data_IF_798515146212
#
_entry.id   IF_798515146212
#
_cell.length_a   1.000
_cell.length_b   1.000
_cell.length_c   1.000
_cell.angle_alpha   90.00
_cell.angle_beta   90.00
_cell.angle_gamma   90.00
#
_symmetry.space_group_name_H-M   'P 1'
#
loop_
_entity.id
_entity.type
_entity.pdbx_description
1 polymer ?
#
# COMPACT_ATOMS: atom_id res chain seq x y z
N UNK A 1 2.74 -42.42 -5.04
CA UNK A 1 1.84 -43.26 -5.54
C UNK A 1 1.98 -43.39 -7.11
N UNK A 2 1.38 -44.99 -7.35
CA UNK A 2 1.81 -45.67 -9.14
C UNK A 2 -0.35 -44.91 -9.58
N UNK A 3 -0.01 -43.98 -10.55
CA UNK A 3 -1.53 -43.70 -11.13
C UNK A 3 -0.84 -44.34 -12.57
N UNK A 4 -2.02 -45.18 -12.72
CA UNK A 4 -2.51 -46.05 -13.86
C UNK A 4 -3.47 -45.68 -14.74
N UNK A 5 -2.95 -45.02 -15.72
CA UNK A 5 -3.87 -45.02 -16.77
C UNK A 5 -5.30 -46.18 -17.55
N UNK A 6 -5.29 -47.42 -16.62
CA UNK A 6 -6.03 -48.25 -17.26
C UNK A 6 -6.61 -49.19 -15.83
N UNK A 7 -7.80 -50.12 -15.57
CA UNK A 7 -7.80 -50.11 -14.16
C UNK A 7 -6.92 -51.55 -13.91
N UNK A 8 -6.13 -51.98 -13.07
CA UNK A 8 -5.56 -53.03 -13.20
C UNK A 8 -6.34 -54.26 -12.95
N UNK A 9 -5.77 -55.12 -13.32
CA UNK A 9 -6.13 -56.69 -13.08
C UNK A 9 -5.88 -57.14 -11.93
N UNK A 10 -6.72 -58.14 -11.43
CA UNK A 10 -6.42 -58.59 -10.14
C UNK A 10 -4.41 -59.27 -10.08
N UNK A 11 -3.88 -60.24 -10.93
CA UNK A 11 -2.88 -60.71 -11.02
C UNK A 11 -2.08 -59.15 -11.05
N UNK A 12 -2.12 -58.13 -11.99
CA UNK A 12 -1.39 -57.11 -11.95
C UNK A 12 -0.99 -56.13 -9.95
N UNK A 13 -2.18 -56.25 -9.63
CA UNK A 13 -2.72 -55.96 -8.19
C UNK A 13 -1.35 -56.32 -7.32
N UNK A 14 -1.77 -57.72 -7.28
CA UNK A 14 -1.08 -59.03 -6.69
C UNK A 14 0.71 -58.95 -6.99
N UNK A 15 1.13 -58.24 -8.08
CA UNK A 15 2.42 -58.02 -8.38
C UNK A 15 2.88 -56.53 -7.72
N UNK A 16 2.32 -55.78 -8.00
CA UNK A 16 2.56 -54.45 -7.22
C UNK A 16 2.67 -54.55 -5.95
N UNK A 17 1.75 -55.15 -5.34
CA UNK A 17 1.60 -55.79 -4.09
C UNK A 17 2.99 -56.78 -3.61
N UNK A 18 3.52 -57.39 -4.19
CA UNK A 18 4.50 -58.00 -3.96
C UNK A 18 6.44 -57.25 -4.17
N UNK A 19 6.09 -56.39 -4.84
CA UNK A 19 7.29 -55.42 -4.95
C UNK A 19 7.10 -53.94 -4.08
N UNK A 20 5.93 -54.15 -3.19
CA UNK A 20 6.42 -53.16 -2.63
C UNK A 20 5.56 -51.55 -2.46
N UNK A 21 4.61 -51.66 -4.17
CA UNK A 21 4.45 -50.52 -4.42
C UNK A 21 2.86 -50.10 -3.32
N UNK A 22 3.46 -49.03 -2.99
CA UNK A 22 2.09 -48.54 -2.58
C UNK A 22 1.82 -49.20 -0.75
N UNK A 23 2.86 -49.58 -0.04
CA UNK A 23 2.33 -50.29 1.23
C UNK A 23 2.22 -49.43 2.07
N UNK A 24 0.82 -49.68 3.14
CA UNK A 24 0.23 -49.28 4.38
C UNK A 24 0.74 -49.75 5.41
N UNK A 25 1.68 -49.05 6.24
CA UNK A 25 1.94 -50.20 7.72
C UNK A 25 1.11 -49.27 8.73
N UNK A 26 0.78 -50.19 9.88
CA UNK A 26 0.29 -49.43 11.60
C UNK A 26 1.51 -49.31 12.03
N UNK A 27 1.63 -48.11 12.15
CA UNK A 27 2.73 -47.94 13.64
C UNK A 27 1.36 -47.67 14.68
N UNK A 28 2.41 -48.42 15.82
CA UNK A 28 1.20 -48.38 17.14
C UNK A 28 2.34 -48.10 18.00
N UNK A 29 2.05 -46.94 18.64
CA UNK A 29 2.84 -46.10 19.60
C UNK A 29 2.13 -46.80 20.81
N UNK A 30 3.13 -47.11 22.14
CA UNK A 30 2.37 -47.71 23.42
C UNK A 30 1.80 -46.73 24.25
N UNK A 31 1.13 -46.39 24.40
CA UNK A 31 0.60 -45.10 25.63
C UNK A 31 0.26 -45.40 27.31
N UNK A 32 0.01 -46.98 27.38
CA UNK A 32 -0.22 -47.72 28.58
C UNK A 32 0.16 -47.36 29.92
N UNK A 33 1.40 -46.52 29.80
CA UNK A 33 1.90 -46.40 30.92
C UNK A 33 1.40 -44.27 31.54
N UNK A 34 1.18 -43.82 30.53
CA UNK A 34 0.22 -42.75 30.66
C UNK A 34 -1.64 -42.65 30.63
N UNK A 35 -2.00 -43.69 29.91
CA UNK A 35 -3.61 -43.80 29.82
C UNK A 35 -3.90 -45.12 31.08
N UNK A 36 -2.84 -45.77 31.87
CA UNK A 36 -3.08 -46.61 33.01
C UNK A 36 -3.88 -47.48 31.98
N UNK A 37 -4.02 -47.91 31.02
CA UNK A 37 -4.83 -49.39 30.36
C UNK A 37 -4.18 -49.97 29.84
N UNK A 38 -3.70 -51.23 29.91
CA UNK A 38 -2.85 -52.26 29.45
C UNK A 38 -3.30 -52.25 27.57
N UNK A 39 -2.26 -52.32 26.79
CA UNK A 39 -2.31 -52.55 25.19
C UNK A 39 -3.05 -51.53 24.88
N UNK A 40 -3.34 -49.89 25.18
CA UNK A 40 -3.45 -49.10 24.67
C UNK A 40 -2.56 -48.58 23.74
N UNK A 41 -2.34 -47.42 22.19
CA UNK A 41 -1.49 -47.15 21.85
C UNK A 41 -2.66 -45.93 20.92
N UNK A 42 -1.79 -44.95 20.29
CA UNK A 42 -1.94 -44.24 19.57
C UNK A 42 -1.09 -45.04 18.19
N UNK A 43 -2.32 -45.07 16.99
CA UNK A 43 -1.56 -45.74 15.89
C UNK A 43 -2.14 -45.01 14.87
N UNK A 44 -0.98 -45.27 14.20
CA UNK A 44 -1.24 -43.99 12.45
C UNK A 44 -1.19 -45.25 11.42
N UNK A 45 -1.91 -44.74 10.34
CA UNK A 45 -1.92 -45.20 9.30
C UNK A 45 -0.30 -44.81 8.19
N UNK A 46 0.65 -45.28 8.06
CA UNK A 46 1.90 -44.87 7.69
C UNK A 46 1.97 -44.91 6.17
N UNK A 47 2.30 -44.59 5.25
CA UNK A 47 2.91 -44.86 4.52
C UNK A 47 4.00 -43.82 3.40
N UNK A 48 5.20 -44.28 2.47
CA UNK A 48 5.95 -44.04 2.06
C UNK A 48 5.30 -42.93 0.99
N UNK A 49 5.37 -41.50 1.22
CA UNK A 49 4.79 -40.74 0.05
C UNK A 49 5.79 -40.20 -1.21
N UNK A 50 7.04 -39.93 -0.91
CA UNK A 50 7.59 -40.13 -1.94
C UNK A 50 9.33 -40.82 -1.30
N UNK A 51 10.53 -40.44 -2.32
CA UNK A 51 11.61 -41.33 -1.83
C UNK A 51 12.42 -40.28 -0.85
N UNK A 52 11.61 -39.45 -0.28
CA UNK A 52 12.39 -38.47 0.89
C UNK A 52 11.16 -38.02 2.08
N UNK A 53 10.41 -38.82 2.23
CA UNK A 53 9.07 -38.44 3.27
C UNK A 53 8.25 -39.67 3.24
N UNK A 54 7.45 -39.58 4.46
CA UNK A 54 6.48 -40.94 4.85
C UNK A 54 5.47 -39.93 4.98
N UNK A 55 3.83 -40.40 4.64
CA UNK A 55 2.89 -40.00 4.75
C UNK A 55 2.24 -40.82 6.30
N UNK A 56 1.91 -39.71 7.26
CA UNK A 56 1.41 -40.36 8.22
C UNK A 56 0.13 -39.75 8.35
N UNK A 57 -1.17 -40.34 8.03
CA UNK A 57 -2.31 -40.28 8.05
C UNK A 57 -3.04 -40.66 9.46
N UNK A 58 -3.84 -40.02 9.97
CA UNK A 58 -5.35 -39.60 11.08
C UNK A 58 -4.26 -40.59 12.28
N UNK A 59 -4.07 -39.92 12.72
CA UNK A 59 -4.30 -40.58 14.54
C UNK A 59 -5.05 -41.47 15.02
N UNK A 60 -5.76 -42.39 15.44
CA UNK A 60 -6.23 -42.98 16.38
C UNK A 60 -6.37 -43.53 17.66
N UNK A 61 -6.65 -43.38 18.46
CA UNK A 61 -6.57 -43.96 19.74
C UNK A 61 -6.95 -45.54 20.01
N UNK A 62 -6.37 -46.65 20.07
CA UNK A 62 -6.93 -48.18 20.20
C UNK A 62 -6.68 -48.86 21.40
N UNK A 63 -7.20 -49.65 21.82
CA UNK A 63 -7.15 -50.68 22.94
C UNK A 63 -7.18 -51.98 22.55
N UNK A 64 -6.27 -52.81 22.41
CA UNK A 64 -6.02 -54.31 21.80
C UNK A 64 -6.81 -55.43 22.19
N UNK A 65 -6.95 -54.90 23.95
CA UNK A 65 -7.97 -55.82 24.52
C UNK A 65 -9.32 -55.09 24.20
N UNK A 66 -10.09 -56.40 23.61
CA UNK A 66 -11.22 -55.97 22.95
C UNK A 66 -12.22 -56.02 24.21
N UNK A 67 -12.07 -56.02 25.60
CA UNK A 67 -13.08 -56.26 26.13
C UNK A 67 -12.42 -54.52 27.44
N UNK A 68 -11.36 -53.85 27.22
CA UNK A 68 -11.38 -53.16 27.57
C UNK A 68 -11.90 -51.89 27.48
N UNK A 69 -12.19 -50.67 28.20
CA UNK A 69 -13.08 -49.39 27.90
C UNK A 69 -11.80 -47.97 28.17
N UNK A 70 -11.65 -47.30 27.25
CA UNK A 70 -11.00 -46.38 27.83
C UNK A 70 -11.70 -45.29 28.62
N UNK A 71 -12.45 -45.17 29.21
CA UNK A 71 -13.33 -44.28 30.21
C UNK A 71 -13.21 -42.66 29.24
N UNK A 72 -12.38 -41.66 30.47
CA UNK A 72 -12.23 -40.58 29.95
C UNK A 72 -10.89 -40.36 29.57
N UNK A 73 -10.33 -39.48 28.66
CA UNK A 73 -8.58 -39.45 28.66
C UNK A 73 -8.41 -37.85 27.86
N UNK A 74 -8.09 -36.81 29.18
CA UNK A 74 -7.34 -35.99 27.87
C UNK A 74 -6.61 -35.89 26.82
N UNK A 75 -6.46 -35.38 25.96
CA UNK A 75 -5.25 -35.84 24.89
C UNK A 75 -5.09 -34.62 24.09
N UNK A 76 -3.49 -33.77 24.20
CA UNK A 76 -3.41 -32.85 23.61
C UNK A 76 -2.17 -32.52 22.77
N UNK A 77 -1.90 -31.65 22.08
CA UNK A 77 -0.57 -31.31 21.35
C UNK A 77 0.39 -32.34 21.24
N UNK A 78 0.05 -33.27 20.19
CA UNK A 78 0.31 -34.24 19.46
C UNK A 78 1.59 -34.30 18.36
N UNK A 79 2.72 -34.25 18.63
CA UNK A 79 3.88 -33.94 18.02
C UNK A 79 4.59 -35.22 17.53
N UNK A 80 5.15 -35.37 16.21
CA UNK A 80 6.39 -36.77 15.91
C UNK A 80 7.58 -36.55 16.31
N UNK A 81 8.54 -36.97 17.10
CA UNK A 81 9.86 -37.33 17.15
C UNK A 81 10.07 -38.29 16.24
N UNK A 82 11.53 -37.88 15.38
CA UNK A 82 12.10 -38.98 14.19
C UNK A 82 13.74 -39.01 15.22
N UNK A 83 14.67 -40.08 15.18
CA UNK A 83 15.71 -40.64 15.85
C UNK A 83 15.98 -39.68 16.62
N UNK A 84 15.27 -39.41 17.88
CA UNK A 84 15.66 -38.55 18.88
C UNK A 84 15.55 -37.31 19.11
N UNK A 85 14.98 -36.98 18.24
CA UNK A 85 14.44 -35.43 18.37
C UNK A 85 12.87 -34.74 17.73
N UNK A 86 12.42 -34.00 17.81
CA UNK A 86 11.05 -33.75 17.28
C UNK A 86 11.00 -33.44 15.93
N UNK A 87 10.65 -33.81 15.16
CA UNK A 87 10.33 -33.12 13.82
C UNK A 87 10.14 -31.76 13.53
N UNK A 88 10.69 -30.87 12.62
CA UNK A 88 11.02 -29.47 12.74
C UNK A 88 9.80 -29.07 12.22
N UNK A 89 9.22 -30.21 10.72
CA UNK A 89 8.16 -29.84 9.82
C UNK A 89 7.32 -30.80 10.21
N UNK A 90 5.94 -30.74 9.77
CA UNK A 90 4.85 -32.03 9.78
C UNK A 90 4.44 -31.63 11.07
N UNK A 91 3.92 -31.25 11.93
CA UNK A 91 3.85 -31.30 12.86
C UNK A 91 1.79 -30.36 13.00
N UNK A 92 1.32 -31.81 12.43
CA UNK A 92 -0.12 -30.95 12.09
C UNK A 92 -0.61 -31.47 13.04
N UNK A 93 -0.76 -32.38 14.33
CA UNK A 93 -1.67 -32.01 15.53
C UNK A 93 -1.03 -31.08 16.86
N UNK A 94 0.24 -30.54 16.79
CA UNK A 94 0.56 -29.66 17.93
C UNK A 94 -0.58 -28.86 18.36
N UNK A 95 -1.57 -28.63 17.67
CA UNK A 95 -2.82 -27.95 18.55
C UNK A 95 -4.06 -28.89 18.81
N UNK A 96 -3.72 -30.08 18.77
CA UNK A 96 -4.92 -30.95 18.64
C UNK A 96 -5.70 -30.66 20.42
N UNK A 97 -6.50 -30.15 20.32
CA UNK A 97 -6.98 -30.82 22.04
C UNK A 97 -8.98 -31.65 21.51
N UNK A 98 -8.51 -32.67 22.60
CA UNK A 98 -9.49 -33.31 22.68
C UNK A 98 -9.69 -34.32 23.80
N UNK A 99 -10.56 -35.64 24.08
CA UNK A 99 -10.80 -36.40 24.76
C UNK A 99 -11.43 -37.65 23.93
N UNK A 100 -10.58 -38.49 24.64
CA UNK A 100 -10.85 -40.25 24.40
C UNK A 100 -12.05 -40.19 25.17
N UNK A 101 -12.99 -40.59 24.71
CA UNK A 101 -14.50 -40.98 25.37
C UNK A 101 -15.32 -42.80 25.26
N UNK A 102 -15.63 -43.37 26.02
CA UNK A 102 -16.40 -44.61 25.56
C UNK A 102 -17.35 -44.32 24.79
N UNK A 103 -18.09 -43.27 24.47
CA UNK A 103 -19.10 -42.69 23.61
C UNK A 103 -18.79 -42.73 22.20
N UNK A 104 -17.81 -42.43 22.13
CA UNK A 104 -16.35 -42.23 20.61
C UNK A 104 -16.02 -43.32 20.37
N UNK A 105 -15.35 -44.51 21.26
CA UNK A 105 -14.78 -45.71 20.71
C UNK A 105 -15.94 -46.57 20.65
N UNK A 106 -14.94 -47.40 19.63
CA UNK A 106 -15.52 -48.78 19.25
C UNK A 106 -14.88 -49.88 19.15
N UNK A 107 -14.58 -50.81 20.50
CA UNK A 107 -13.97 -52.37 20.56
C UNK A 107 -13.37 -52.45 18.81
N UNK A 108 -12.22 -53.01 18.85
CA UNK A 108 -11.55 -53.19 17.40
C UNK A 108 -11.20 -52.10 16.31
N UNK A 109 -11.64 -50.57 16.82
CA UNK A 109 -11.56 -49.94 15.05
C UNK A 109 -10.99 -48.81 16.11
N UNK A 110 -11.19 -48.15 17.55
CA UNK A 110 -10.66 -47.42 17.98
C UNK A 110 -11.70 -46.45 18.01
N UNK A 111 -11.05 -45.32 18.87
CA UNK A 111 -11.21 -43.47 18.39
C UNK A 111 -10.33 -42.44 17.25
N UNK A 112 -10.97 -42.29 16.16
CA UNK A 112 -10.32 -41.23 15.80
C UNK A 112 -9.68 -39.89 16.44
N UNK A 113 -8.78 -39.46 16.67
CA UNK A 113 -8.43 -38.07 17.24
C UNK A 113 -8.49 -36.88 16.14
N UNK A 114 -8.11 -36.75 15.03
CA UNK A 114 -8.05 -35.78 13.72
C UNK A 114 -8.06 -36.87 12.58
N UNK A 115 -9.06 -35.97 11.61
CA UNK A 115 -9.14 -36.51 10.53
C UNK A 115 -7.74 -35.59 9.50
N UNK A 116 -6.89 -35.27 10.32
CA UNK A 116 -5.80 -34.51 9.25
C UNK A 116 -4.55 -35.18 9.43
N UNK A 117 -3.61 -35.70 8.21
CA UNK A 117 -2.92 -36.36 8.14
C UNK A 117 -1.43 -35.60 7.98
N UNK A 118 0.32 -35.95 7.66
CA UNK A 118 1.37 -34.94 7.76
C UNK A 118 1.96 -35.84 7.23
N UNK A 119 3.16 -35.41 7.00
CA UNK A 119 4.55 -35.44 5.83
C UNK A 119 5.69 -35.67 6.70
N UNK A 120 6.18 -36.38 6.88
CA UNK A 120 7.72 -36.07 8.12
C UNK A 120 8.82 -36.58 7.18
N UNK A 121 9.56 -35.68 7.46
CA UNK A 121 11.06 -35.98 6.03
C UNK A 121 11.69 -37.53 6.07
N UNK A 122 11.79 -38.15 5.36
CA UNK A 122 12.84 -39.51 6.10
C UNK A 122 14.38 -38.98 5.91
N UNK A 123 15.01 -39.71 6.93
CA UNK A 123 16.25 -39.31 7.60
C UNK A 123 17.05 -40.12 6.85
N UNK A 124 17.13 -41.62 7.98
CA UNK A 124 18.04 -42.90 8.13
C UNK A 124 17.56 -44.13 7.16
N UNK A 125 16.49 -44.09 6.81
CA UNK A 125 15.76 -44.34 5.36
C UNK A 125 14.37 -45.72 6.65
N UNK A 126 14.11 -46.57 5.54
CA UNK A 126 12.69 -47.17 6.34
C UNK A 126 13.08 -48.36 7.32
N UNK A 127 13.99 -49.06 6.75
CA UNK A 127 14.45 -49.59 7.80
C UNK A 127 14.99 -49.24 9.12
N UNK A 128 15.48 -48.11 9.25
CA UNK A 128 16.46 -47.34 10.24
C UNK A 128 15.84 -45.87 11.00
N UNK A 129 14.59 -45.58 10.49
CA UNK A 129 14.28 -44.48 11.40
C UNK A 129 13.11 -45.03 12.18
N UNK A 130 13.35 -44.02 13.39
CA UNK A 130 12.70 -44.49 14.59
C UNK A 130 12.11 -43.71 14.88
N UNK A 131 10.48 -43.73 15.20
CA UNK A 131 9.42 -43.07 15.17
C UNK A 131 9.40 -42.99 16.86
N UNK A 132 8.84 -41.83 17.57
CA UNK A 132 8.38 -41.37 19.07
C UNK A 132 7.11 -40.51 18.85
N UNK A 133 6.24 -40.11 19.49
CA UNK A 133 5.12 -39.40 19.99
C UNK A 133 5.28 -38.71 21.65
N UNK A 134 5.20 -37.31 21.47
CA UNK A 134 5.39 -36.21 22.42
C UNK A 134 3.85 -35.92 22.34
N UNK A 135 3.65 -35.72 23.57
CA UNK A 135 2.14 -35.19 23.85
C UNK A 135 2.08 -33.92 24.83
N UNK A 136 1.68 -32.88 24.76
CA UNK A 136 1.46 -31.63 25.58
C UNK A 136 0.60 -31.97 27.11
N UNK A 137 -0.63 -32.95 26.58
CA UNK A 137 -1.55 -33.45 27.53
C UNK A 137 -1.57 -34.68 27.00
N UNK A 138 -1.72 -35.90 28.11
CA UNK A 138 -2.08 -36.93 27.90
C UNK A 138 -2.20 -38.15 29.06
N UNK A 139 -3.78 -38.27 29.39
CA UNK A 139 -3.94 -38.70 30.98
C UNK A 139 -3.79 -37.53 31.54
N UNK A 140 -3.58 -38.28 32.60
CA UNK A 140 -3.05 -37.23 34.15
C UNK A 140 -1.26 -36.72 33.73
N UNK A 141 -1.00 -36.75 32.66
CA UNK A 141 0.57 -36.30 32.14
C UNK A 141 0.44 -34.98 31.69
N UNK A 142 1.43 -34.28 31.87
CA UNK A 142 1.56 -32.79 31.17
C UNK A 142 3.14 -32.53 30.71
N UNK A 143 3.05 -32.17 29.57
CA UNK A 143 4.43 -31.52 29.13
C UNK A 143 4.20 -29.78 28.64
N UNK A 144 5.20 -29.27 29.62
CA UNK A 144 4.99 -27.78 29.34
C UNK A 144 5.89 -27.40 27.71
N UNK A 145 5.39 -26.75 26.90
CA UNK A 145 6.04 -26.62 25.61
C UNK A 145 5.62 -24.69 25.95
N UNK A 146 6.88 -23.95 25.57
CA UNK A 146 7.31 -22.66 25.60
C UNK A 146 7.53 -22.44 24.26
N UNK A 147 6.47 -21.96 23.24
CA UNK A 147 6.67 -20.92 22.45
C UNK A 147 7.19 -19.80 22.63
N UNK A 148 8.86 -19.52 21.75
CA UNK A 148 9.08 -18.24 21.91
C UNK A 148 8.57 -17.02 21.85
N UNK A 149 8.29 -16.09 22.60
CA UNK A 149 7.62 -14.70 21.65
C UNK A 149 8.39 -14.14 20.62
N UNK A 150 7.53 -13.90 19.65
CA UNK A 150 8.01 -13.07 18.74
C UNK A 150 9.06 -11.36 19.24
N UNK A 151 10.36 -11.82 18.65
CA UNK A 151 11.15 -10.44 19.07
C UNK A 151 10.21 -9.07 18.48
N UNK A 152 10.13 -8.06 19.58
CA UNK A 152 9.52 -6.92 19.13
C UNK A 152 9.93 -5.87 17.73
N UNK A 153 9.40 -5.69 16.73
CA UNK A 153 10.33 -4.63 16.11
C UNK A 153 11.10 -3.78 16.47
N UNK A 154 12.56 -3.02 16.25
CA UNK A 154 13.28 -2.38 16.92
C UNK A 154 12.28 -0.84 16.84
N UNK A 155 12.85 0.32 17.49
CA UNK A 155 12.12 1.67 17.56
C UNK A 155 12.25 1.98 15.95
N UNK A 156 11.59 3.47 15.25
CA UNK A 156 11.88 3.73 14.23
C UNK A 156 13.09 4.39 14.46
N UNK A 157 13.79 4.82 13.71
CA UNK A 157 15.07 5.60 13.05
C UNK A 157 14.35 7.31 13.28
N UNK A 158 15.57 7.87 14.26
CA UNK A 158 15.14 9.33 14.14
C UNK A 158 15.71 9.69 12.99
N UNK A 159 14.60 10.65 12.86
CA UNK A 159 15.52 11.22 11.04
C UNK A 159 15.20 12.58 11.39
N UNK A 160 16.66 13.47 10.82
CA UNK A 160 16.17 14.59 10.89
C UNK A 160 15.27 15.87 10.85
N UNK A 161 15.71 16.63 11.46
CA UNK A 161 14.31 17.43 11.28
C UNK A 161 14.40 18.05 10.15
N UNK A 162 12.97 18.16 9.19
CA UNK A 162 12.31 18.62 8.05
C UNK A 162 11.91 19.88 8.39
N UNK A 163 11.96 20.93 7.20
CA UNK A 163 11.21 22.40 7.05
C UNK A 163 9.78 21.88 7.21
N UNK A 164 8.80 22.54 7.79
CA UNK A 164 7.17 22.77 7.94
C UNK A 164 6.85 23.53 6.58
N UNK A 165 8.01 24.36 5.84
CA UNK A 165 7.27 24.69 4.59
C UNK A 165 8.08 23.98 3.74
N UNK A 166 7.68 23.93 2.77
CA UNK A 166 7.72 23.52 1.68
C UNK A 166 7.34 24.44 0.47
N UNK A 167 7.60 24.06 -0.93
CA UNK A 167 7.80 24.24 -2.43
C UNK A 167 6.27 23.70 -3.10
N UNK A 168 5.89 23.72 -3.70
CA UNK A 168 5.12 23.30 -4.59
C UNK A 168 5.89 22.66 -6.17
N UNK A 169 5.97 21.22 -5.67
CA UNK A 169 6.16 20.36 -7.06
C UNK A 169 5.49 20.76 -8.41
N UNK A 170 6.59 20.66 -9.46
CA UNK A 170 6.21 21.39 -10.81
C UNK A 170 4.82 20.69 -11.38
N UNK A 171 4.30 18.99 -11.48
CA UNK A 171 2.76 19.10 -11.40
C UNK A 171 1.96 19.56 -10.63
N UNK A 172 2.38 20.47 -8.98
CA UNK A 172 1.26 21.04 -7.92
C UNK A 172 1.61 22.56 -8.74
N UNK A 173 2.33 23.26 -9.34
CA UNK A 173 2.31 24.45 -9.87
C UNK A 173 1.42 24.38 -11.32
N UNK A 174 1.57 23.28 -12.04
CA UNK A 174 0.92 23.55 -13.35
C UNK A 174 -0.46 22.68 -12.73
N UNK A 175 -1.33 21.92 -11.95
CA UNK A 175 -2.14 21.99 -11.82
C UNK A 175 -3.28 22.89 -10.77
N UNK A 176 -2.40 23.84 -9.98
CA UNK A 176 -2.86 25.16 -9.58
C UNK A 176 -3.30 26.48 -10.56
N UNK A 177 -2.08 26.06 -11.69
CA UNK A 177 -2.16 27.34 -12.52
C UNK A 177 -3.89 26.87 -13.37
N UNK A 178 -3.60 26.16 -13.84
CA UNK A 178 -4.73 25.56 -14.16
C UNK A 178 -6.41 25.52 -13.75
N UNK A 179 -6.30 25.23 -12.69
CA UNK A 179 -7.23 25.62 -11.66
C UNK A 179 -7.55 26.92 -11.47
N UNK A 180 -6.81 27.56 -11.20
CA UNK A 180 -7.06 28.86 -10.97
C UNK A 180 -7.12 30.03 -12.08
N UNK A 181 -6.71 29.53 -13.16
CA UNK A 181 -6.51 30.56 -14.17
C UNK A 181 -8.13 30.13 -15.35
N UNK A 182 -8.77 28.54 -15.05
CA UNK A 182 -9.91 27.43 -15.85
C UNK A 182 -8.67 27.67 -17.34
N UNK A 183 -7.60 27.42 -17.47
CA UNK A 183 -6.92 27.30 -18.65
C UNK A 183 -6.77 25.73 -19.07
N UNK A 184 -6.75 24.96 -19.06
CA UNK A 184 -6.31 23.12 -19.69
C UNK A 184 -4.94 23.30 -19.85
N UNK A 185 -4.58 22.52 -18.74
CA UNK A 185 -2.95 21.87 -19.00
C UNK A 185 -2.59 21.56 -20.19
N UNK A 186 -3.68 20.98 -21.12
CA UNK A 186 -3.52 20.26 -22.66
C UNK A 186 -3.84 21.47 -23.85
N UNK A 187 -3.93 22.87 -23.26
CA UNK A 187 -3.53 24.11 -23.87
C UNK A 187 -2.03 24.05 -25.19
N UNK A 188 -2.46 24.32 -26.01
CA UNK A 188 -1.36 24.36 -26.67
C UNK A 188 0.04 24.99 -26.46
N UNK A 189 -0.20 25.93 -26.00
CA UNK A 189 0.82 27.09 -25.76
C UNK A 189 1.39 26.75 -24.43
N UNK A 190 0.46 26.58 -23.02
CA UNK A 190 0.41 26.06 -22.07
C UNK A 190 1.55 24.97 -22.09
N UNK A 191 0.88 23.63 -22.79
CA UNK A 191 1.60 22.43 -22.73
C UNK A 191 2.81 22.72 -23.50
N UNK A 192 3.44 23.40 -24.43
CA UNK A 192 4.70 23.81 -24.99
C UNK A 192 5.58 24.30 -24.23
N UNK A 193 5.09 25.64 -23.04
CA UNK A 193 6.04 25.94 -22.30
C UNK A 193 6.62 25.28 -21.32
N UNK A 194 5.20 24.37 -20.60
CA UNK A 194 5.66 23.39 -19.37
C UNK A 194 6.70 22.26 -20.18
N UNK A 195 6.43 21.11 -21.38
CA UNK A 195 7.34 20.69 -21.31
C UNK A 195 8.76 21.34 -21.68
N UNK A 196 9.19 22.33 -21.96
CA UNK A 196 9.89 23.13 -21.88
C UNK A 196 10.87 23.83 -20.51
N UNK A 197 9.64 23.83 -19.99
CA UNK A 197 10.11 24.45 -18.33
C UNK A 197 10.62 23.41 -17.21
N UNK A 198 9.87 22.02 -17.60
CA UNK A 198 9.63 21.41 -16.89
C UNK A 198 11.14 21.00 -15.81
N UNK A 199 12.27 20.50 -16.92
CA UNK A 199 13.39 20.21 -16.13
C UNK A 199 13.58 21.51 -14.91
N UNK A 200 13.32 22.88 -15.15
CA UNK A 200 13.74 23.90 -14.66
C UNK A 200 12.83 24.26 -13.62
N UNK A 201 11.62 23.02 -12.58
CA UNK A 201 11.31 23.23 -12.04
C UNK A 201 11.31 22.55 -10.76
N UNK A 202 10.75 22.84 -9.32
CA UNK A 202 11.22 21.90 -8.22
C UNK A 202 10.43 20.41 -8.54
N UNK A 203 11.20 19.39 -8.32
CA UNK A 203 10.93 18.08 -8.40
C UNK A 203 10.97 17.47 -6.91
N UNK A 204 11.36 18.53 -5.69
CA UNK A 204 10.93 18.23 -4.59
C UNK A 204 10.06 19.18 -3.79
N UNK A 205 9.14 18.57 -2.42
CA UNK A 205 9.09 19.70 -1.84
C UNK A 205 9.86 20.23 -0.73
N UNK A 206 11.37 20.62 -0.97
CA UNK A 206 12.14 21.52 -0.19
C UNK A 206 12.56 22.74 -0.67
N UNK A 207 12.42 23.87 0.29
CA UNK A 207 12.41 25.21 0.56
C UNK A 207 14.08 25.34 -0.05
N UNK A 208 15.17 24.19 0.59
CA UNK A 208 16.50 24.36 0.17
C UNK A 208 16.62 24.31 -1.07
N UNK A 209 16.25 23.21 -2.16
CA UNK A 209 16.24 23.07 -3.29
C UNK A 209 15.35 24.25 -4.07
N UNK A 210 15.77 25.72 -3.57
CA UNK A 210 15.11 26.49 -4.45
C UNK A 210 16.05 27.05 -5.17
N UNK A 211 16.21 27.59 -6.94
CA UNK A 211 17.03 27.59 -7.59
C UNK A 211 16.29 29.04 -8.17
N UNK A 212 17.11 30.22 -8.83
CA UNK A 212 16.54 30.90 -9.59
C UNK A 212 16.48 30.90 -11.35
N UNK A 213 16.74 29.53 -11.49
CA UNK A 213 16.19 28.96 -12.78
C UNK A 213 15.01 28.53 -12.43
N UNK A 214 14.27 28.08 -11.27
CA UNK A 214 12.91 27.86 -10.84
C UNK A 214 11.65 28.97 -11.11
N UNK A 215 12.02 30.55 -10.25
CA UNK A 215 11.54 31.69 -10.34
C UNK A 215 11.36 32.11 -11.69
N UNK A 216 12.18 32.04 -13.12
CA UNK A 216 11.90 32.34 -14.58
C UNK A 216 11.46 31.05 -15.06
N UNK A 217 11.35 29.74 -14.77
CA UNK A 217 10.64 28.88 -15.00
C UNK A 217 8.56 28.84 -15.10
N UNK A 218 8.59 29.16 -13.50
CA UNK A 218 7.39 29.32 -12.85
C UNK A 218 6.65 31.01 -13.62
N UNK A 219 7.37 32.00 -14.18
CA UNK A 219 7.16 33.40 -14.59
C UNK A 219 6.72 32.98 -15.86
N UNK A 220 7.42 32.48 -17.03
CA UNK A 220 7.20 31.38 -17.63
C UNK A 220 6.35 30.99 -18.31
N UNK A 221 5.25 29.68 -16.87
CA UNK A 221 4.14 29.09 -16.97
C UNK A 221 3.19 29.81 -16.59
N UNK A 222 3.51 30.79 -15.81
CA UNK A 222 2.43 31.81 -15.34
C UNK A 222 2.15 32.61 -16.36
N UNK A 223 2.96 33.19 -17.54
CA UNK A 223 2.67 34.52 -17.95
C UNK A 223 1.64 33.49 -19.00
N UNK A 224 2.29 32.30 -19.64
CA UNK A 224 1.79 31.48 -20.58
C UNK A 224 -0.05 31.33 -20.19
N UNK A 225 -0.03 30.42 -19.16
CA UNK A 225 -1.80 30.84 -18.52
C UNK A 225 -2.37 31.67 -18.65
N UNK A 226 -2.05 32.78 -18.01
CA UNK A 226 -2.42 34.21 -17.95
C UNK A 226 -2.44 34.73 -19.63
N UNK A 227 -1.55 34.05 -19.98
CA UNK A 227 -1.68 34.50 -21.90
C UNK A 227 -3.51 34.00 -22.59
N UNK A 228 -3.31 32.80 -22.13
CA UNK A 228 -4.40 31.96 -22.48
C UNK A 228 -5.65 32.42 -22.07
N UNK A 229 -5.85 32.71 -20.60
CA UNK A 229 -6.87 33.25 -20.31
C UNK A 229 -7.43 34.38 -20.64
N UNK A 230 -6.18 35.60 -20.94
CA UNK A 230 -6.92 36.92 -21.56
C UNK A 230 -7.35 36.69 -23.12
N UNK A 231 -6.42 35.78 -23.58
CA UNK A 231 -7.51 35.42 -24.89
C UNK A 231 -8.37 35.13 -25.62
N UNK A 232 -9.15 34.61 -24.50
CA UNK A 232 -10.50 33.68 -23.93
C UNK A 232 -10.17 32.41 -24.76
N UNK A 233 -8.94 31.18 -24.16
CA UNK A 233 -8.53 30.34 -24.71
C UNK A 233 -9.17 29.37 -23.71
N UNK A 234 -9.50 29.54 -22.23
CA UNK A 234 -9.79 29.20 -20.65
C UNK A 234 -11.01 28.31 -21.28
N UNK A 235 -11.43 27.83 -20.26
CA UNK A 235 -12.29 26.61 -19.91
C UNK A 235 -13.73 27.98 -19.73
N UNK A 236 -13.63 29.04 -18.94
CA UNK A 236 -14.32 30.09 -18.58
C UNK A 236 -13.54 31.66 -19.79
N UNK A 237 -15.01 32.22 -19.92
CA UNK A 237 -14.42 33.09 -20.49
C UNK A 237 -14.05 34.69 -19.89
N UNK A 238 -13.13 35.47 -20.63
CA UNK A 238 -12.44 36.02 -19.65
C UNK A 238 -13.25 37.17 -18.85
N UNK A 239 -14.43 37.42 -19.76
CA UNK A 239 -15.63 38.28 -19.17
C UNK A 239 -16.23 37.72 -18.08
N UNK A 240 -15.98 36.55 -17.96
CA UNK A 240 -16.37 35.73 -16.29
C UNK A 240 -15.63 35.79 -15.41
N UNK A 241 -14.04 35.75 -15.66
CA UNK A 241 -13.33 36.14 -14.46
C UNK A 241 -13.11 37.26 -14.49
N UNK A 242 -12.68 38.09 -15.55
CA UNK A 242 -12.30 39.58 -15.11
C UNK A 242 -14.14 40.44 -15.05
N UNK A 243 -15.03 40.18 -14.20
CA UNK A 243 -16.25 40.66 -14.95
C UNK A 243 -16.25 42.31 -14.68
N UNK A 244 -16.92 43.16 -15.46
CA UNK A 244 -16.88 44.25 -15.58
C UNK A 244 -15.89 45.19 -16.18
N UNK A 245 -14.82 44.39 -16.35
CA UNK A 245 -13.75 45.28 -17.54
C UNK A 245 -13.89 45.04 -18.55
N UNK A 246 -13.64 45.79 -19.20
CA UNK A 246 -13.91 46.64 -20.57
C UNK A 246 -12.76 46.56 -21.54
N UNK A 247 -12.43 45.10 -22.22
CA UNK A 247 -10.98 45.03 -22.74
C UNK A 247 -11.20 45.59 -24.23
N UNK A 248 -12.34 46.37 -24.56
CA UNK A 248 -12.26 46.51 -25.58
C UNK A 248 -11.96 48.49 -25.73
N UNK A 249 -11.65 48.58 -24.62
CA UNK A 249 -10.80 49.76 -24.33
C UNK A 249 -9.06 50.10 -24.38
N UNK A 250 -8.84 50.94 -24.97
CA UNK A 250 -7.32 51.66 -25.10
C UNK A 250 -6.97 51.76 -23.38
N UNK A 251 -5.23 51.76 -23.27
CA UNK A 251 -4.94 51.04 -21.71
C UNK A 251 -5.05 52.55 -21.32
N UNK A 252 -5.36 53.75 -21.46
CA UNK A 252 -5.54 55.39 -21.04
C UNK A 252 -7.39 55.47 -20.16
N UNK A 253 -7.97 54.44 -20.99
CA UNK A 253 -9.08 54.29 -20.49
C UNK A 253 -9.58 53.31 -19.62
N UNK A 254 -8.76 51.90 -20.08
CA UNK A 254 -8.94 50.94 -19.37
C UNK A 254 -8.94 51.35 -17.82
N UNK A 255 -7.60 51.94 -17.23
CA UNK A 255 -6.54 51.90 -15.88
C UNK A 255 -6.74 53.51 -15.43
N UNK A 256 -7.91 54.07 -16.00
CA UNK A 256 -7.94 55.90 -15.46
C UNK A 256 -8.20 55.51 -14.07
N UNK A 257 -8.82 54.61 -13.30
CA UNK A 257 -9.43 54.74 -12.47
C UNK A 257 -8.83 53.83 -11.37
N UNK A 258 -8.75 54.11 -10.03
CA UNK A 258 -8.39 52.29 -9.08
C UNK A 258 -9.80 51.79 -8.96
N UNK A 259 -10.76 52.12 -9.26
CA UNK A 259 -11.95 51.12 -9.52
C UNK A 259 -11.98 50.41 -10.62
N UNK A 260 -11.53 50.70 -12.09
CA UNK A 260 -11.17 49.97 -13.04
C UNK A 260 -10.23 49.43 -13.11
N UNK A 261 -8.86 49.65 -12.00
CA UNK A 261 -7.85 48.61 -11.97
C UNK A 261 -8.50 47.52 -10.77
N UNK A 262 -9.04 47.82 -9.63
CA UNK A 262 -10.04 47.07 -9.25
C UNK A 262 -10.29 45.66 -9.95
N UNK A 263 -11.14 46.06 -10.76
CA UNK A 263 -11.85 45.14 -12.01
C UNK A 263 -10.70 44.04 -12.37
N UNK A 264 -9.50 44.08 -12.34
CA UNK A 264 -8.28 43.10 -12.66
C UNK A 264 -7.85 42.73 -11.28
N UNK A 265 -7.28 43.10 -10.20
CA UNK A 265 -7.09 43.05 -9.09
C UNK A 265 -7.78 42.46 -8.30
N UNK A 266 -9.11 42.58 -8.20
CA UNK A 266 -9.82 41.61 -7.10
C UNK A 266 -9.88 40.30 -7.67
N UNK A 267 -10.01 40.21 -8.82
CA UNK A 267 -10.17 38.26 -9.45
C UNK A 267 -9.26 37.95 -9.32
N UNK A 268 -7.72 38.57 -9.56
CA UNK A 268 -6.43 37.89 -9.40
C UNK A 268 -6.32 37.44 -7.70
N UNK A 269 -6.39 38.38 -6.74
CA UNK A 269 -5.80 38.48 -5.68
C UNK A 269 -7.14 37.44 -4.97
N UNK A 270 -8.23 37.14 -5.22
CA UNK A 270 -9.52 36.38 -4.76
C UNK A 270 -9.23 34.61 -5.22
N UNK A 271 -8.82 34.76 -6.21
CA UNK A 271 -8.27 33.39 -6.81
C UNK A 271 -7.19 32.62 -6.38
N UNK A 272 -5.73 33.29 -6.00
CA UNK A 272 -4.67 33.11 -5.53
C UNK A 272 -4.52 33.17 -4.13
N UNK A 273 -5.29 33.89 -3.27
CA UNK A 273 -5.12 34.24 -1.87
C UNK A 273 -6.16 33.82 -1.02
N UNK A 274 -6.13 32.72 0.41
CA UNK A 274 -6.67 32.07 0.76
C UNK A 274 -7.40 33.36 1.76
N UNK A 275 -8.42 32.60 2.41
CA UNK A 275 -9.20 33.20 3.31
C UNK A 275 -8.33 32.51 5.07
N UNK A 276 -8.14 33.11 6.23
CA UNK A 276 -7.92 32.54 7.32
C UNK A 276 -6.72 31.98 7.83
N UNK A 277 -5.61 32.21 6.89
CA UNK A 277 -4.17 31.76 6.83
C UNK A 277 -3.30 32.57 7.80
N UNK A 278 -2.97 31.90 8.64
CA UNK A 278 -2.08 32.83 9.58
C UNK A 278 -0.68 33.10 8.91
N UNK A 279 -0.09 32.25 8.06
CA UNK A 279 0.80 32.55 7.17
C UNK A 279 0.66 32.78 5.46
N UNK A 280 0.81 34.26 5.23
CA UNK A 280 0.29 34.45 4.07
C UNK A 280 1.17 35.69 3.34
N UNK A 281 1.12 36.26 2.53
CA UNK A 281 0.89 37.73 2.13
C UNK A 281 -0.27 38.42 2.74
N UNK A 282 0.19 40.03 2.93
CA UNK A 282 -1.35 40.50 3.43
C UNK A 282 -1.79 41.12 2.11
N UNK A 283 -2.94 40.75 1.98
CA UNK A 283 -3.73 40.64 0.53
C UNK A 283 -3.93 42.73 0.64
N UNK A 284 -3.92 43.26 1.36
CA UNK A 284 -4.10 44.90 0.83
C UNK A 284 -2.67 45.45 0.40
N UNK A 285 -1.34 44.78 0.86
CA UNK A 285 0.32 44.63 0.54
C UNK A 285 -0.17 44.00 -1.37
N UNK A 286 -0.71 43.12 -1.52
CA UNK A 286 -0.45 42.79 -2.83
C UNK A 286 -1.54 42.98 -3.43
N UNK A 287 -2.66 44.14 -3.11
CA UNK A 287 -3.35 44.74 -4.27
C UNK A 287 -2.66 46.23 -4.55
N UNK A 288 -1.89 46.68 -3.65
CA UNK A 288 -1.13 48.15 -4.02
C UNK A 288 -0.20 47.66 -4.55
N UNK A 289 1.10 46.97 -4.65
CA UNK A 289 1.70 46.51 -5.44
C UNK A 289 1.47 45.98 -6.80
N UNK A 290 0.24 45.36 -7.17
CA UNK A 290 -0.19 44.85 -8.45
C UNK A 290 -1.44 46.73 -8.57
N UNK A 291 -1.36 47.18 -8.45
CA UNK A 291 -1.74 48.58 -8.58
C UNK A 291 -0.89 49.54 -9.18
N UNK A 292 0.38 49.93 -8.65
CA UNK A 292 1.52 50.37 -8.79
C UNK A 292 2.12 49.32 -10.20
N UNK A 293 2.23 48.25 -10.33
CA UNK A 293 2.51 47.71 -11.45
C UNK A 293 1.97 47.98 -12.74
N UNK A 294 0.27 48.18 -12.43
CA UNK A 294 -0.32 48.62 -13.35
C UNK A 294 -0.21 49.91 -14.04
N UNK A 295 -0.05 51.07 -12.99
CA UNK A 295 0.11 52.44 -13.65
C UNK A 295 1.46 52.42 -14.23
N UNK A 296 2.68 51.39 -13.62
CA UNK A 296 3.88 51.62 -13.95
C UNK A 296 3.89 51.14 -15.79
N UNK A 297 3.14 49.68 -15.86
CA UNK A 297 2.93 49.63 -17.21
C UNK A 297 1.80 50.47 -18.02
N UNK A 298 1.06 51.31 -17.45
CA UNK A 298 -0.01 51.76 -18.72
C UNK A 298 0.73 53.44 -18.56
N UNK A 299 2.14 53.79 -17.75
CA UNK A 299 2.40 55.07 -17.92
C UNK A 299 2.59 55.52 -19.39
N UNK A 300 3.09 55.09 -20.03
CA UNK A 300 3.05 55.38 -21.52
C UNK A 300 2.26 56.03 -22.48
N UNK A 301 0.43 55.36 -21.67
CA UNK A 301 -0.30 55.83 -22.45
C UNK A 301 -1.63 57.10 -21.42
N UNK A 302 -0.97 57.86 -20.85
CA UNK A 302 -1.37 59.04 -19.76
C UNK A 302 -0.23 59.95 -20.84
N UNK A 303 -0.58 61.34 -20.75
CA UNK A 303 -0.47 62.24 -21.76
C UNK A 303 -0.19 62.73 -22.88
N UNK A 304 0.25 63.83 -23.59
CA UNK A 304 0.25 64.57 -24.13
C UNK A 304 0.60 64.14 -25.20
N UNK A 305 1.61 62.94 -25.34
CA UNK A 305 2.19 62.07 -26.12
C UNK A 305 1.99 60.88 -25.96
N UNK A 306 0.93 60.18 -25.97
CA UNK A 306 0.34 58.94 -25.63
C UNK A 306 1.12 57.66 -26.74
N UNK A 307 1.95 57.14 -26.22
CA UNK A 307 2.57 56.27 -27.07
C UNK A 307 2.36 54.65 -27.49
N UNK A 308 1.48 54.53 -25.85
CA UNK A 308 0.75 53.06 -25.77
C UNK A 308 -0.49 53.29 -25.27
N UNK A 309 -1.00 53.88 -25.55
CA UNK A 309 -3.19 54.02 -25.78
C UNK A 309 -3.94 53.01 -26.72
N UNK A 310 -3.76 51.46 -26.82
CA UNK A 310 -3.65 51.01 -27.39
C UNK A 310 -4.69 49.68 -26.88
N UNK A 311 -5.68 49.02 -27.35
CA UNK A 311 -6.33 47.63 -27.02
C UNK A 311 -5.26 46.49 -26.44
N UNK A 312 -4.15 47.02 -27.63
CA UNK A 312 -3.19 45.64 -27.32
C UNK A 312 -2.24 45.64 -25.95
N UNK A 313 -1.94 46.95 -25.68
CA UNK A 313 -1.49 47.68 -24.34
C UNK A 313 -2.51 46.98 -23.62
N UNK A 314 -3.79 47.33 -23.51
CA UNK A 314 -4.47 46.72 -22.26
C UNK A 314 -4.93 45.05 -22.05
N UNK A 315 -4.69 44.43 -22.98
CA UNK A 315 -4.03 43.07 -22.64
C UNK A 315 -3.07 42.53 -22.51
N UNK A 316 -2.25 43.38 -22.61
CA UNK A 316 -0.60 43.08 -21.93
C UNK A 316 -0.46 43.29 -20.67
N UNK A 317 -1.25 44.87 -20.52
CA UNK A 317 -1.11 44.71 -18.91
C UNK A 317 -1.96 43.76 -17.86
N UNK A 318 -2.94 43.09 -18.38
CA UNK A 318 -3.43 42.07 -17.53
C UNK A 318 -3.09 41.11 -18.00
N UNK A 319 -2.58 40.43 -18.87
CA UNK A 319 -1.11 39.63 -18.63
C UNK A 319 -0.31 39.46 -17.84
N UNK A 320 0.29 40.77 -17.92
CA UNK A 320 1.62 40.84 -16.78
C UNK A 320 1.00 40.88 -15.31
N UNK A 321 0.30 41.41 -14.97
CA UNK A 321 -0.44 41.37 -13.77
C UNK A 321 -0.83 40.21 -13.56
N UNK A 322 -1.50 39.42 -14.10
CA UNK A 322 -1.48 37.70 -13.57
C UNK A 322 -0.76 37.13 -13.48
N UNK A 323 0.00 36.76 -14.51
CA UNK A 323 1.46 36.27 -14.39
C UNK A 323 2.16 37.01 -13.10
N UNK A 324 2.36 38.25 -12.56
CA UNK A 324 2.72 38.62 -11.48
C UNK A 324 1.96 37.76 -10.11
N UNK A 325 0.84 38.08 -9.82
CA UNK A 325 -0.05 37.55 -9.03
C UNK A 325 0.01 35.88 -8.90
N UNK A 326 -0.09 35.37 -9.90
CA UNK A 326 0.34 33.83 -10.15
C UNK A 326 1.66 33.36 -9.75
N UNK A 327 2.71 33.88 -10.18
CA UNK A 327 4.14 33.53 -9.87
C UNK A 327 4.46 33.79 -8.69
N UNK A 328 3.69 34.44 -7.98
CA UNK A 328 3.90 34.55 -6.16
C UNK A 328 4.22 33.64 -5.66
N UNK A 329 4.93 33.83 -4.09
CA UNK A 329 5.17 33.32 -3.20
C UNK A 329 3.46 32.88 -2.32
N UNK A 330 2.89 33.27 -2.83
CA UNK A 330 1.47 32.80 -2.59
C UNK A 330 0.51 31.69 -3.27
N UNK A 331 1.17 31.65 -4.21
CA UNK A 331 1.09 30.18 -5.28
C UNK A 331 2.18 29.19 -4.86
N UNK A 332 3.50 29.53 -4.69
CA UNK A 332 4.52 28.46 -4.54
C UNK A 332 4.70 27.70 -3.36
N UNK A 333 4.53 28.82 -2.38
CA UNK A 333 4.67 28.45 -0.82
C UNK A 333 3.44 26.95 -0.13
N UNK A 334 4.33 26.47 0.47
CA UNK A 334 3.23 25.48 1.12
C UNK A 334 3.55 25.12 2.55
#
# INVERSE_FOLDING_TARGET
VAIHNRALTRAQILQNLAVGVGEKFFLLFNVSNHTGITDSYVMFEVSQFDNYSYLFNQPVFIILDPTASPGTIPIAGIRIGINGKEATVGQAWKHLDTEIRNTRYTPGIGQPLSPLGTVIALEKGADSDEFFLTFEVLGNSTNVVLEPAPLQPGAPPDLPEASDIGLRTFEEIDATLSVVTGVSRNQAGVKTVYDTVRQQLPTVENLDGFLSAHQMAISQLAIEYCSALVDNQGQVPRSGYFPGFDFNQTADTAFNTAAQRDQIILPLVNSIMNTGLTTQPDPAAVTTELDDLIMILTACAFGPSSTCATIARTEEVVKAACAATLGSAAMLIQ
#
